data_IF_931895771085
#
_entry.id   IF_931895771085
#
_cell.length_a   1.000
_cell.length_b   1.000
_cell.length_c   1.000
_cell.angle_alpha   90.00
_cell.angle_beta   90.00
_cell.angle_gamma   90.00
#
_symmetry.space_group_name_H-M   'P 1'
#
loop_
_entity.id
_entity.type
_entity.pdbx_description
1 polymer ?
#
# COMPACT_ATOMS: atom_id res chain seq x y z
N UNK A 1 -14.42 31.42 -9.74
CA UNK A 1 -13.42 30.60 -10.95
C UNK A 1 -13.32 29.16 -10.04
N UNK A 2 -13.63 27.97 -10.60
CA UNK A 2 -13.28 26.80 -9.99
C UNK A 2 -12.01 26.50 -9.91
N UNK A 3 -10.91 26.61 -9.30
CA UNK A 3 -9.13 25.82 -9.64
C UNK A 3 -9.81 24.47 -9.75
N UNK A 4 -9.37 23.94 -10.72
CA UNK A 4 -8.74 22.50 -11.05
C UNK A 4 -7.51 21.96 -10.51
N UNK A 5 -7.15 22.06 -9.27
CA UNK A 5 -5.97 22.13 -8.85
C UNK A 5 -5.68 20.63 -9.02
N UNK A 6 -4.69 20.62 -10.31
CA UNK A 6 -4.17 19.80 -10.90
C UNK A 6 -2.65 19.78 -10.75
N UNK A 7 -1.75 18.50 -9.93
CA UNK A 7 -0.33 18.36 -9.84
C UNK A 7 -0.29 17.20 -10.62
N UNK A 8 1.13 17.56 -10.94
CA UNK A 8 1.86 16.71 -12.08
C UNK A 8 3.43 16.44 -11.21
N UNK A 9 4.09 14.64 -11.43
CA UNK A 9 4.64 14.44 -11.32
C UNK A 9 5.31 13.73 -11.83
N UNK A 10 6.66 13.65 -11.53
CA UNK A 10 7.53 12.42 -12.91
C UNK A 10 8.28 11.74 -11.70
N UNK A 11 7.94 10.35 -11.29
CA UNK A 11 8.22 9.37 -10.83
C UNK A 11 9.73 8.26 -11.51
N UNK A 12 10.99 9.49 -11.60
CA UNK A 12 12.18 8.25 -11.95
C UNK A 12 12.74 7.74 -11.21
N UNK A 13 13.54 6.18 -11.52
CA UNK A 13 14.12 5.89 -10.85
C UNK A 13 13.22 4.47 -10.36
N UNK A 14 13.45 3.55 -11.27
CA UNK A 14 13.21 2.07 -10.93
C UNK A 14 14.43 1.12 -11.25
N UNK A 15 14.39 0.42 -9.94
CA UNK A 15 15.99 -0.69 -10.95
C UNK A 15 15.26 -1.47 -12.28
N UNK A 16 15.83 -1.78 -13.17
CA UNK A 16 15.86 -2.19 -14.15
C UNK A 16 15.30 -3.68 -13.98
N UNK A 17 13.71 -3.50 -14.81
CA UNK A 17 12.85 -4.85 -14.78
C UNK A 17 12.01 -5.24 -13.41
N UNK A 18 11.70 -3.95 -12.94
CA UNK A 18 11.00 -3.80 -12.01
C UNK A 18 9.62 -3.06 -12.77
N UNK A 19 8.52 -3.63 -13.14
CA UNK A 19 7.28 -2.67 -13.44
C UNK A 19 6.24 -2.04 -12.91
N UNK A 20 5.82 -1.93 -11.55
CA UNK A 20 5.06 -0.66 -10.66
C UNK A 20 5.84 -1.07 -9.59
N UNK A 21 6.00 0.11 -8.29
CA UNK A 21 6.56 0.04 -6.98
C UNK A 21 5.25 0.86 -6.13
N UNK A 22 5.09 0.99 -4.86
CA UNK A 22 4.12 1.86 -4.30
C UNK A 22 4.91 2.95 -4.57
N UNK A 23 4.18 3.99 -4.50
CA UNK A 23 4.60 5.49 -4.67
C UNK A 23 3.80 6.18 -3.92
N UNK A 24 4.51 7.10 -2.62
CA UNK A 24 3.93 7.78 -1.87
C UNK A 24 4.17 9.37 -2.06
N UNK A 25 3.25 10.38 -2.47
CA UNK A 25 3.98 11.74 -2.45
C UNK A 25 3.18 12.46 -1.68
N UNK A 26 3.24 13.46 -1.15
CA UNK A 26 2.63 14.91 -0.70
C UNK A 26 1.93 16.27 -1.30
N UNK A 27 1.07 16.43 -0.98
CA UNK A 27 0.37 17.54 -1.94
C UNK A 27 -0.17 18.67 -1.56
N UNK A 28 0.19 19.65 -1.63
CA UNK A 28 -0.61 20.93 -0.69
C UNK A 28 -1.98 21.24 -1.54
N UNK A 29 -2.70 21.83 -0.48
CA UNK A 29 -3.88 22.18 -1.01
C UNK A 29 -4.82 23.27 -0.59
N UNK A 30 -5.42 24.35 -1.31
CA UNK A 30 -5.71 25.28 -0.42
C UNK A 30 -6.72 25.47 0.78
N UNK A 31 -6.77 26.68 1.31
CA UNK A 31 -7.78 26.58 2.23
C UNK A 31 -9.00 25.77 2.31
N UNK A 32 -10.26 25.19 3.03
CA UNK A 32 -11.46 24.87 3.08
C UNK A 32 -11.50 24.25 2.06
N UNK A 33 -10.30 23.22 1.38
CA UNK A 33 -10.75 22.14 0.04
C UNK A 33 -11.57 20.99 1.12
N UNK A 34 -12.77 20.60 0.03
CA UNK A 34 -13.55 19.51 0.22
C UNK A 34 -13.41 18.57 -0.18
N UNK A 35 -11.92 17.57 -1.07
CA UNK A 35 -12.71 16.60 -2.07
C UNK A 35 -12.19 15.47 -0.67
N UNK A 36 -13.15 14.31 -1.31
CA UNK A 36 -12.91 13.25 -0.46
C UNK A 36 -12.17 11.82 -0.81
N UNK A 37 -11.39 12.20 -2.07
CA UNK A 37 -11.21 11.18 -3.36
C UNK A 37 -10.22 11.61 -4.15
N UNK A 38 -8.96 11.31 -4.39
CA UNK A 38 -8.14 11.47 -5.32
C UNK A 38 -8.03 10.05 -6.22
N UNK A 39 -7.48 10.51 -7.59
CA UNK A 39 -7.58 9.88 -9.07
C UNK A 39 -5.54 9.92 -8.94
N UNK A 40 -5.29 9.32 -9.81
CA UNK A 40 -4.12 9.52 -10.67
C UNK A 40 -4.64 8.85 -12.27
N UNK A 41 -4.21 9.81 -13.06
CA UNK A 41 -3.76 9.37 -14.21
C UNK A 41 -2.53 9.25 -14.72
N UNK A 42 -2.29 8.00 -14.99
CA UNK A 42 -0.85 7.25 -15.84
C UNK A 42 -0.62 7.79 -16.61
N UNK A 43 0.69 7.36 -17.25
CA UNK A 43 1.59 7.17 -18.69
C UNK A 43 0.57 7.49 -19.63
N UNK A 44 0.12 5.99 -19.41
CA UNK A 44 -1.23 5.54 -21.13
C UNK A 44 -2.28 6.14 -20.57
N UNK A 45 -3.13 7.12 -20.04
CA UNK A 45 -4.07 7.86 -19.94
C UNK A 45 -5.44 7.12 -19.39
N UNK A 46 -4.55 5.73 -18.60
CA UNK A 46 -5.62 5.22 -17.46
C UNK A 46 -5.65 6.05 -16.18
N UNK A 47 -6.98 6.03 -15.67
CA UNK A 47 -7.21 6.55 -14.69
C UNK A 47 -7.49 5.48 -13.46
N UNK A 48 -6.60 5.85 -12.17
CA UNK A 48 -6.88 5.00 -11.31
C UNK A 48 -7.05 5.47 -9.85
N UNK A 49 -7.33 5.09 -9.10
CA UNK A 49 -7.93 5.84 -7.55
C UNK A 49 -6.29 5.76 -6.72
N UNK A 50 -6.42 6.94 -6.03
CA UNK A 50 -5.10 7.19 -5.07
C UNK A 50 -5.81 6.99 -3.77
N UNK A 51 -4.97 6.22 -2.84
CA UNK A 51 -5.23 6.82 -1.29
C UNK A 51 -4.94 7.56 -0.74
N UNK A 52 -5.69 8.59 -0.08
CA UNK A 52 -5.84 9.65 0.32
C UNK A 52 -5.49 9.40 2.28
N UNK A 53 -4.95 10.42 2.53
CA UNK A 53 -4.50 10.82 3.99
C UNK A 53 -4.41 12.29 3.72
N UNK A 54 -5.27 13.05 4.83
CA UNK A 54 -4.66 14.44 5.82
C UNK A 54 -3.65 14.04 6.50
N UNK A 55 -2.50 15.05 6.26
CA UNK A 55 -1.12 14.92 7.29
C UNK A 55 -1.15 16.11 7.92
N UNK A 56 -1.04 17.28 7.37
CA UNK A 56 -1.38 18.65 8.14
C UNK A 56 -2.71 19.28 7.74
N UNK A 57 -3.25 19.88 8.46
CA UNK A 57 -4.45 20.64 9.12
C UNK A 57 -4.03 22.43 8.69
N UNK A 58 -5.02 23.48 8.01
CA UNK A 58 -5.27 24.45 8.68
C UNK A 58 -5.72 24.40 10.29
N UNK A 59 -5.76 25.81 10.70
CA UNK A 59 -6.70 26.31 11.99
C UNK A 59 -8.03 26.00 11.88
N UNK A 60 -8.95 26.31 10.74
CA UNK A 60 -9.99 25.64 10.36
C UNK A 60 -10.19 24.46 10.69
N UNK A 61 -9.32 23.35 10.31
CA UNK A 61 -9.11 21.73 10.52
C UNK A 61 -9.39 21.40 8.93
N UNK A 62 -9.56 22.19 8.21
CA UNK A 62 -9.33 21.98 6.47
C UNK A 62 -7.66 20.96 6.20
N UNK A 63 -8.04 20.26 5.49
CA UNK A 63 -6.86 19.59 4.76
C UNK A 63 -5.94 20.60 4.39
N UNK A 64 -4.28 20.57 4.78
CA UNK A 64 -3.20 21.85 4.01
C UNK A 64 -2.43 21.07 3.29
N UNK A 65 -2.30 19.57 4.07
CA UNK A 65 -1.43 18.52 2.97
C UNK A 65 -1.60 17.43 3.23
N UNK A 66 -1.66 16.72 1.64
CA UNK A 66 -2.54 15.19 1.89
C UNK A 66 -1.53 14.90 1.18
N UNK A 67 -1.08 13.29 1.92
CA UNK A 67 -0.41 12.21 1.37
C UNK A 67 -1.32 11.15 0.35
N UNK A 68 -0.32 10.97 -0.56
CA UNK A 68 -1.52 9.72 -1.52
C UNK A 68 -0.32 9.00 -1.89
N UNK A 69 -1.18 7.67 -1.70
CA UNK A 69 -0.54 6.09 -1.96
C UNK A 69 -0.89 5.57 -3.16
N UNK A 70 -0.03 5.30 -4.12
CA UNK A 70 -0.32 4.57 -5.34
C UNK A 70 0.18 3.40 -5.73
N UNK A 71 0.16 2.82 -6.89
CA UNK A 71 1.29 2.05 -7.71
C UNK A 71 1.22 2.53 -9.00
N UNK A 72 2.34 2.64 -9.81
CA UNK A 72 2.81 3.09 -10.68
C UNK A 72 4.38 3.62 -11.19
N UNK A 73 4.97 3.80 -12.61
CA UNK A 73 5.96 4.17 -12.77
C UNK A 73 5.68 5.32 -14.07
N UNK A 74 6.75 6.52 -14.20
CA UNK A 74 6.51 7.66 -15.29
C UNK A 74 5.79 9.45 -14.88
N UNK A 75 5.40 9.18 -16.11
CA UNK A 75 4.53 10.78 -15.33
C UNK A 75 3.36 10.56 -14.91
N UNK A 76 2.83 11.03 -14.08
CA UNK A 76 1.33 10.77 -13.35
C UNK A 76 0.68 12.68 -13.10
N UNK A 77 -0.52 12.66 -13.70
CA UNK A 77 -1.21 13.83 -12.84
C UNK A 77 -2.29 13.17 -12.00
N UNK A 78 -2.45 14.09 -10.83
CA UNK A 78 -3.50 13.69 -10.44
C UNK A 78 -4.68 14.76 -10.41
N UNK A 79 -5.78 14.54 -10.44
CA UNK A 79 -7.01 14.86 -10.23
C UNK A 79 -8.08 14.51 -9.03
N UNK A 80 -8.62 15.61 -8.96
CA UNK A 80 -9.28 15.63 -7.76
C UNK A 80 -11.08 15.03 -8.07
N UNK A 81 -10.86 13.98 -8.78
CA UNK A 81 -12.34 13.35 -8.83
C UNK A 81 -11.98 11.91 -8.09
N UNK A 82 -13.25 11.17 -7.93
CA UNK A 82 -13.31 9.64 -7.70
C UNK A 82 -13.25 8.95 -8.65
N UNK A 83 -12.60 7.83 -8.95
CA UNK A 83 -12.62 7.21 -10.20
C UNK A 83 -12.86 5.68 -8.98
N UNK A 84 -14.26 4.82 -9.20
CA UNK A 84 -14.14 3.83 -8.62
C UNK A 84 -14.09 2.82 -9.25
N UNK A 85 -12.93 2.23 -9.15
CA UNK A 85 -12.65 0.76 -9.79
C UNK A 85 -12.87 -0.47 -8.76
N UNK A 86 -13.20 -0.99 -9.93
CA UNK A 86 -14.10 -2.32 -9.19
C UNK A 86 -13.38 -3.85 -8.79
N UNK A 87 -11.94 -3.33 -9.30
CA UNK A 87 -11.18 -4.88 -9.21
C UNK A 87 -10.06 -3.86 -8.62
N UNK A 88 -9.61 -3.82 -7.24
CA UNK A 88 -8.67 -3.34 -6.72
C UNK A 88 -8.09 -4.70 -6.14
N UNK A 89 -6.89 -5.55 -5.97
CA UNK A 89 -6.29 -5.90 -5.28
C UNK A 89 -6.27 -5.50 -3.02
N UNK A 90 -7.34 -5.49 -2.89
CA UNK A 90 -7.43 -5.04 -1.70
C UNK A 90 -6.35 -5.76 -0.32
N UNK A 91 -5.41 -4.95 0.11
CA UNK A 91 -4.99 -5.76 1.24
C UNK A 91 -6.27 -5.75 2.26
N UNK A 92 -6.18 -7.07 2.84
CA UNK A 92 -7.36 -7.37 3.59
C UNK A 92 -6.44 -7.98 4.84
N UNK A 93 -7.05 -7.45 6.18
CA UNK A 93 -6.20 -7.32 7.23
C UNK A 93 -7.11 -8.49 8.28
N UNK A 94 -7.22 -9.29 8.89
CA UNK A 94 -7.81 -10.16 9.71
C UNK A 94 -7.12 -9.79 10.99
N UNK A 95 -7.86 -9.97 11.93
CA UNK A 95 -7.21 -10.32 13.84
C UNK A 95 -7.50 -11.90 13.91
N UNK A 96 -6.10 -12.29 14.43
CA UNK A 96 -6.57 -13.79 15.00
C UNK A 96 -6.08 -13.39 16.35
N UNK A 97 -6.15 -14.70 17.68
CA UNK A 97 -5.94 -14.39 18.94
C UNK A 97 -4.75 -13.60 19.07
N UNK A 98 -3.66 -14.28 18.65
CA UNK A 98 -2.17 -14.10 19.23
C UNK A 98 -1.52 -13.29 17.61
N UNK A 99 -2.20 -12.58 17.02
CA UNK A 99 -2.18 -11.54 16.08
C UNK A 99 -2.80 -11.11 14.86
N UNK A 100 -2.32 -10.90 13.63
CA UNK A 100 -2.82 -10.49 11.93
C UNK A 100 -2.55 -10.95 11.49
N UNK A 101 -3.49 -11.52 9.95
CA UNK A 101 -3.23 -12.16 9.01
C UNK A 101 -3.23 -10.67 8.26
N UNK A 102 -2.31 -10.75 7.40
CA UNK A 102 -2.25 -9.61 6.46
C UNK A 102 -2.26 -9.82 5.32
N UNK A 103 -3.41 -10.35 4.06
CA UNK A 103 -3.48 -10.76 2.71
C UNK A 103 -3.66 -10.07 1.62
N UNK A 104 -3.55 -10.48 0.50
CA UNK A 104 -4.27 -10.22 -0.80
C UNK A 104 -3.97 -11.60 -1.72
N UNK A 105 -4.51 -11.31 -2.84
CA UNK A 105 -4.66 -11.87 -4.02
C UNK A 105 -3.60 -12.94 -4.27
N UNK A 106 -2.33 -12.33 -3.78
CA UNK A 106 -0.75 -13.30 -3.93
C UNK A 106 0.25 -13.67 -2.68
N UNK A 107 -0.09 -12.48 -1.93
CA UNK A 107 0.53 -13.14 -0.70
C UNK A 107 -0.81 -12.91 0.50
N UNK A 108 0.05 -13.67 1.49
CA UNK A 108 -0.64 -13.41 3.08
C UNK A 108 0.80 -13.69 3.77
N UNK A 109 0.91 -12.86 4.85
CA UNK A 109 1.45 -13.02 5.77
C UNK A 109 1.10 -13.03 7.53
N UNK A 110 1.71 -14.22 8.07
CA UNK A 110 0.64 -14.24 9.55
C UNK A 110 1.62 -13.78 10.29
N UNK A 111 1.63 -12.01 10.76
CA UNK A 111 2.18 -11.50 12.02
C UNK A 111 1.50 -12.52 13.56
N UNK A 112 2.63 -12.93 13.97
CA UNK A 112 2.43 -13.69 15.71
C UNK A 112 2.76 -12.74 16.77
N UNK A 113 2.30 -12.53 17.51
CA UNK A 113 2.54 -11.10 18.61
C UNK A 113 3.43 -12.30 19.75
N UNK A 114 3.72 -13.07 19.83
CA UNK A 114 3.80 -14.80 20.75
C UNK A 114 5.35 -14.88 20.42
N UNK A 115 5.76 -14.94 19.32
CA UNK A 115 6.86 -15.29 18.84
C UNK A 115 8.22 -14.33 18.64
N UNK A 116 9.35 -14.75 19.43
CA UNK A 116 10.53 -14.22 19.03
C UNK A 116 10.21 -13.59 17.65
N UNK A 117 10.32 -14.29 16.10
CA UNK A 117 10.23 -13.35 15.59
C UNK A 117 8.49 -13.00 14.77
N UNK A 118 8.63 -11.71 14.63
CA UNK A 118 6.77 -11.06 14.60
C UNK A 118 6.21 -12.04 13.48
N UNK A 119 6.53 -12.23 12.28
CA UNK A 119 6.40 -12.54 10.92
C UNK A 119 6.33 -14.36 11.06
N UNK A 120 5.30 -14.71 11.11
CA UNK A 120 4.87 -16.30 11.56
C UNK A 120 5.05 -17.15 10.24
N UNK A 121 4.71 -16.67 9.33
CA UNK A 121 5.01 -17.12 8.24
C UNK A 121 4.64 -16.12 6.64
N UNK A 122 5.31 -16.11 5.62
CA UNK A 122 4.56 -15.83 4.41
C UNK A 122 4.46 -17.13 3.20
N UNK A 123 3.16 -16.48 2.80
CA UNK A 123 2.73 -17.54 1.95
C UNK A 123 1.95 -16.84 -0.07
N UNK A 124 3.41 -17.04 -1.15
CA UNK A 124 3.37 -16.80 -2.47
C UNK A 124 2.16 -17.20 -3.25
N UNK A 125 0.97 -17.18 -3.79
CA UNK A 125 0.15 -18.10 -4.40
C UNK A 125 0.19 -19.41 -3.77
N UNK A 126 -0.04 -19.74 -2.69
CA UNK A 126 -0.38 -21.16 -1.76
C UNK A 126 0.62 -21.76 -1.73
N UNK A 127 2.08 -21.14 -2.29
CA UNK A 127 3.43 -21.41 -1.35
C UNK A 127 4.00 -21.62 -0.36
N UNK A 128 4.55 -21.74 0.93
CA UNK A 128 5.03 -21.38 1.86
C UNK A 128 6.36 -21.00 1.27
N UNK A 129 6.52 -19.19 1.93
CA UNK A 129 7.97 -19.23 1.49
C UNK A 129 9.12 -19.56 2.80
N UNK A 130 8.83 -18.88 4.09
CA UNK A 130 9.09 -18.96 4.90
C UNK A 130 8.32 -18.99 6.10
N UNK A 131 9.20 -20.08 7.29
CA UNK A 131 8.14 -20.34 8.80
C UNK A 131 9.75 -19.92 9.77
N UNK A 132 10.22 -19.10 10.83
CA UNK A 132 11.23 -19.12 10.95
C UNK A 132 11.28 -20.12 12.16
N UNK A 133 10.91 -21.07 12.87
CA UNK A 133 10.34 -22.02 13.39
C UNK A 133 10.41 -23.19 13.39
N UNK A 134 10.86 -23.77 12.11
CA UNK A 134 11.12 -25.48 11.54
C UNK A 134 12.45 -25.44 12.32
N UNK A 135 12.43 -25.14 13.76
CA UNK A 135 13.48 -26.28 14.53
C UNK A 135 13.39 -27.64 14.03
N UNK A 136 14.55 -28.01 13.31
CA UNK A 136 15.40 -29.17 12.99
C UNK A 136 14.55 -30.26 13.99
N UNK A 137 14.12 -31.03 14.24
CA UNK A 137 13.93 -32.22 15.70
C UNK A 137 15.62 -32.63 15.53
N UNK A 138 15.64 -32.34 17.06
CA UNK A 138 16.97 -33.04 17.10
C UNK A 138 16.76 -34.71 16.61
N UNK A 139 17.84 -35.22 15.44
CA UNK A 139 18.04 -36.71 15.05
C UNK A 139 18.25 -37.47 16.59
N UNK A 140 17.33 -37.98 17.70
CA UNK A 140 17.49 -38.95 18.92
C UNK A 140 18.51 -39.72 18.21
N UNK A 141 19.84 -40.10 18.55
CA UNK A 141 20.57 -41.08 18.04
C UNK A 141 19.88 -42.43 18.20
N UNK A 142 19.82 -43.51 17.40
CA UNK A 142 19.03 -44.60 17.52
C UNK A 142 19.53 -45.55 18.50
N UNK A 143 18.85 -45.07 19.66
CA UNK A 143 19.35 -46.30 21.35
C UNK A 143 19.50 -47.70 20.21
N UNK A 144 21.16 -47.63 20.47
CA UNK A 144 21.79 -48.98 20.26
C UNK A 144 22.45 -49.51 18.99
#
# INVERSE_FOLDING_TARGET
>A
MKNKNTWHFNIDNFPAGKTTWPCRISIPVCPNFKIPAFSVIRPNGSVVPAQSRTIIKYPSGSPRWIQLDFTGSGLYKITNKSCVYKDQNFLSIEKIDNGFIVKNNRLKIVLNKKISFPIQSIIWKDLLLACPDAIPYPQIPPLL
#
